data_IF_886875947145
#
_entry.id   IF_886875947145
#
_cell.length_a   1.000
_cell.length_b   1.000
_cell.length_c   1.000
_cell.angle_alpha   90.00
_cell.angle_beta   90.00
_cell.angle_gamma   90.00
#
_symmetry.space_group_name_H-M   'P 1'
#
loop_
_entity.id
_entity.type
_entity.pdbx_description
1 polymer ?
#
# COMPACT_ATOMS: atom_id res chain seq x y z
N UNK A 1 9.14 -11.19 -7.01
CA UNK A 1 8.44 -9.69 -7.19
C UNK A 1 6.96 -9.76 -8.28
N UNK A 2 5.79 -9.61 -8.34
CA UNK A 2 4.88 -9.68 -9.57
C UNK A 2 4.98 -8.78 -10.34
N UNK A 3 5.42 -7.68 -10.61
CA UNK A 3 5.10 -6.80 -10.75
C UNK A 3 5.76 -6.31 -11.97
N UNK A 4 5.36 -6.14 -13.58
CA UNK A 4 5.72 -5.91 -14.75
C UNK A 4 6.68 -4.43 -14.22
N UNK A 5 6.08 -3.39 -13.80
CA UNK A 5 6.89 -1.84 -14.01
C UNK A 5 7.53 -1.28 -12.74
N UNK A 6 8.49 -2.42 -11.97
CA UNK A 6 9.10 -1.92 -10.99
C UNK A 6 10.35 -2.81 -11.46
N UNK A 7 10.88 -2.51 -12.50
CA UNK A 7 12.24 -3.25 -13.02
C UNK A 7 13.58 -3.12 -12.14
N UNK A 8 14.13 -4.02 -12.38
CA UNK A 8 15.37 -4.43 -11.43
C UNK A 8 16.47 -3.68 -11.75
N UNK A 9 16.92 -2.42 -9.91
CA UNK A 9 17.67 -1.16 -10.20
C UNK A 9 17.05 0.01 -10.51
N UNK A 10 15.47 0.05 -10.50
CA UNK A 10 15.13 1.22 -10.06
C UNK A 10 15.07 1.78 -8.90
N UNK A 11 15.44 2.59 -8.40
CA UNK A 11 15.59 3.59 -7.41
C UNK A 11 14.93 3.37 -6.21
N UNK A 12 13.65 2.05 -6.39
CA UNK A 12 12.44 2.15 -5.28
C UNK A 12 12.16 0.69 -5.46
N UNK A 13 12.94 -0.38 -6.32
CA UNK A 13 12.89 -1.50 -6.55
C UNK A 13 13.04 -2.19 -4.97
N UNK A 14 13.92 -2.04 -4.32
CA UNK A 14 14.26 -2.85 -3.50
C UNK A 14 13.39 -2.70 -2.15
N UNK A 15 12.39 -1.01 -2.21
CA UNK A 15 11.67 -0.96 -0.83
C UNK A 15 10.28 -1.39 -1.69
N UNK A 16 9.94 -1.31 -2.67
CA UNK A 16 8.61 -2.30 -3.46
C UNK A 16 8.89 -3.49 -2.96
N UNK A 17 9.97 -4.36 -3.41
CA UNK A 17 10.03 -5.78 -2.86
C UNK A 17 9.43 -5.49 -1.26
N UNK A 18 10.58 -5.36 -0.59
CA UNK A 18 10.10 -5.05 0.69
C UNK A 18 8.61 -4.86 1.13
N UNK A 19 8.43 -3.96 0.58
CA UNK A 19 6.56 -4.04 1.12
C UNK A 19 5.74 -5.01 0.80
N UNK A 20 6.23 -5.52 -0.67
CA UNK A 20 5.14 -6.60 -0.89
C UNK A 20 5.74 -7.80 0.27
N UNK A 21 6.73 -8.03 0.12
CA UNK A 21 7.17 -9.53 1.04
C UNK A 21 6.53 -9.18 2.78
N UNK A 22 6.09 -7.90 3.07
CA UNK A 22 5.87 -7.57 4.51
C UNK A 22 4.24 -7.34 4.30
N UNK A 23 3.74 -7.57 3.31
CA UNK A 23 2.23 -7.35 3.15
C UNK A 23 1.70 -6.06 2.96
N UNK A 24 2.40 -5.08 2.79
CA UNK A 24 2.34 -3.64 3.00
C UNK A 24 1.64 -3.23 1.66
N UNK A 25 1.79 -4.04 0.75
CA UNK A 25 1.46 -3.40 -0.49
C UNK A 25 1.10 -4.89 -1.12
N UNK A 26 0.00 -4.49 -2.33
CA UNK A 26 -0.25 -5.40 -3.17
C UNK A 26 -0.41 -5.40 -4.51
N UNK A 27 0.08 -3.98 -4.65
CA UNK A 27 0.08 -2.83 -5.61
C UNK A 27 -1.24 -2.78 -6.61
N UNK A 28 -1.34 -1.90 -7.43
CA UNK A 28 -2.79 -1.33 -7.67
C UNK A 28 -3.59 -2.89 -9.01
N UNK A 29 -2.75 -3.75 -9.37
CA UNK A 29 -3.45 -4.92 -9.33
C UNK A 29 -2.25 -6.26 -9.42
N UNK A 30 -2.94 -7.47 -9.73
CA UNK A 30 -1.99 -8.31 -9.55
C UNK A 30 -0.58 -8.30 -10.44
N UNK A 31 -0.39 -7.54 -10.93
CA UNK A 31 1.09 -7.27 -11.74
C UNK A 31 1.35 -6.03 -12.42
N UNK A 32 1.14 -4.76 -11.39
CA UNK A 32 1.21 -3.12 -11.55
C UNK A 32 1.60 -3.23 -10.32
N UNK A 33 2.87 -2.21 -9.80
CA UNK A 33 2.62 -0.87 -8.78
C UNK A 33 1.84 0.26 -8.73
N UNK A 34 2.47 0.81 -10.35
CA UNK A 34 2.30 1.71 -10.49
C UNK A 34 3.17 2.87 -9.55
N UNK A 35 4.57 3.16 -9.97
CA UNK A 35 5.33 3.89 -9.15
C UNK A 35 5.27 5.42 -9.45
N UNK A 36 4.85 5.31 -10.85
CA UNK A 36 4.51 7.28 -10.82
C UNK A 36 2.82 7.53 -11.23
N UNK A 37 2.01 6.90 -10.37
CA UNK A 37 1.05 7.19 -10.14
C UNK A 37 0.89 7.98 -8.81
N UNK A 38 -0.21 9.33 -8.50
CA UNK A 38 -0.20 9.68 -7.34
C UNK A 38 -0.67 8.89 -6.23
N UNK A 39 -0.13 8.88 -5.28
CA UNK A 39 -0.42 7.84 -4.05
C UNK A 39 -1.42 8.82 -3.54
N UNK A 40 -2.50 8.57 -2.86
CA UNK A 40 -3.55 8.63 -2.26
C UNK A 40 -3.28 8.79 -1.03
N UNK A 41 -4.24 10.07 0.00
CA UNK A 41 -3.94 9.48 1.54
C UNK A 41 -4.46 8.06 1.91
N UNK A 42 -5.49 7.76 1.68
CA UNK A 42 -6.22 6.67 1.53
C UNK A 42 -5.27 5.19 1.81
N UNK A 43 -4.25 5.31 0.83
CA UNK A 43 -3.44 4.33 0.15
C UNK A 43 -2.05 4.47 1.19
N UNK A 44 -1.76 5.65 1.31
CA UNK A 44 -0.48 5.92 2.31
C UNK A 44 -0.99 5.51 3.79
N UNK A 45 -2.78 5.76 4.01
CA UNK A 45 -2.48 4.68 5.20
C UNK A 45 -3.00 3.63 5.88
N UNK A 46 -3.23 2.79 4.39
CA UNK A 46 -3.40 1.24 4.58
C UNK A 46 -1.69 0.35 4.42
N UNK A 47 -1.21 1.73 3.74
CA UNK A 47 0.32 1.00 3.88
C UNK A 47 1.07 1.05 5.31
N UNK A 48 0.69 2.09 5.66
CA UNK A 48 1.12 2.31 7.38
C UNK A 48 0.52 1.30 8.34
N UNK A 49 -0.92 1.44 8.25
CA UNK A 49 -1.81 0.38 9.22
C UNK A 49 -1.24 -1.02 9.13
N UNK A 50 -0.85 -1.83 7.79
CA UNK A 50 -0.64 -3.24 7.30
C UNK A 50 1.35 -2.71 8.20
N UNK A 51 1.76 -1.90 7.98
CA UNK A 51 3.57 -2.46 8.46
C UNK A 51 3.11 -2.32 9.61
N UNK A 52 2.16 -1.94 10.76
CA UNK A 52 2.06 -1.99 12.08
C UNK A 52 1.19 -3.18 12.17
N UNK A 53 1.64 -4.00 11.30
CA UNK A 53 0.71 -5.60 11.84
C UNK A 53 -0.79 -5.23 11.62
N UNK A 54 -1.55 -4.49 10.65
CA UNK A 54 -3.09 -4.53 10.64
C UNK A 54 -3.16 -4.35 12.15
N UNK A 55 -3.32 -3.31 13.33
CA UNK A 55 -4.27 -3.47 14.40
C UNK A 55 -5.55 -3.38 14.05
N UNK A 56 -6.15 -3.93 15.29
CA UNK A 56 -7.37 -3.71 15.04
C UNK A 56 -8.24 -2.65 15.29
N UNK A 57 -9.11 -1.82 14.19
CA UNK A 57 -9.66 -0.78 14.26
C UNK A 57 -9.99 0.10 16.40
N UNK A 58 -9.81 0.90 16.09
CA UNK A 58 -10.74 1.25 17.29
C UNK A 58 -12.20 2.19 17.04
N UNK A 59 -12.74 2.59 18.61
CA UNK A 59 -14.16 2.88 18.47
C UNK A 59 -14.46 3.17 16.85
N UNK A 60 -15.76 3.55 17.21
CA UNK A 60 -16.56 3.94 15.81
C UNK A 60 -15.87 5.36 15.10
N UNK A 61 -15.77 5.17 13.22
CA UNK A 61 -15.31 5.97 12.75
C UNK A 61 -16.17 7.73 13.11
N UNK A 62 -15.74 8.47 13.16
CA UNK A 62 -16.14 9.75 13.41
C UNK A 62 -16.13 10.65 12.33
N UNK A 63 -15.65 10.22 11.38
CA UNK A 63 -15.61 11.15 10.08
C UNK A 63 -16.62 10.97 9.06
N UNK A 64 -17.58 12.00 8.79
CA UNK A 64 -18.96 11.78 8.20
C UNK A 64 -18.68 11.37 6.57
N UNK A 65 -17.17 12.08 6.27
CA UNK A 65 -17.12 11.96 4.79
C UNK A 65 -16.31 10.09 4.56
N UNK A 66 -16.37 9.78 5.68
CA UNK A 66 -15.74 8.20 5.04
C UNK A 66 -16.72 7.73 5.60
N UNK A 67 -17.26 6.78 4.27
CA UNK A 67 -18.31 5.27 4.67
C UNK A 67 -17.72 4.59 5.71
N UNK A 68 -18.87 4.09 6.56
CA UNK A 68 -18.30 2.83 7.08
C UNK A 68 -18.97 1.71 6.09
N UNK A 69 -17.90 1.03 5.79
CA UNK A 69 -17.68 0.01 5.14
C UNK A 69 -18.50 -1.46 6.10
#
# INVERSE_FOLDING_TARGET
>A
MPFTDVPVGSYYYDAVLWAVENGITKGTSDTTFSPNMTCTRAQIVAFLWRSEKSPAAGTANPFADVKST
#
